data_IF_556612115071
#
_entry.id   IF_556612115071
#
_cell.length_a   1.000
_cell.length_b   1.000
_cell.length_c   1.000
_cell.angle_alpha   90.00
_cell.angle_beta   90.00
_cell.angle_gamma   90.00
#
_symmetry.space_group_name_H-M   'P 1'
#
loop_
_entity.id
_entity.type
_entity.pdbx_description
1 polymer ?
#
# COMPACT_ATOMS: atom_id res chain seq x y z
N UNK A 1 -14.68 -18.87 1.98
CA UNK A 1 -14.11 -18.55 0.39
C UNK A 1 -13.77 -16.88 0.73
N UNK A 2 -15.15 -16.75 0.93
CA UNK A 2 -15.17 -14.80 0.90
C UNK A 2 -15.09 -14.29 1.62
N UNK A 3 -14.91 -14.91 3.09
CA UNK A 3 -13.86 -13.96 4.12
C UNK A 3 -12.63 -13.26 4.02
N UNK A 4 -11.86 -14.07 3.32
CA UNK A 4 -10.60 -13.96 2.83
C UNK A 4 -10.49 -12.57 2.20
N UNK A 5 -11.09 -12.94 0.83
CA UNK A 5 -11.41 -11.45 -0.12
C UNK A 5 -11.90 -10.20 0.59
N UNK A 6 -12.89 -10.64 1.81
CA UNK A 6 -13.36 -9.46 2.21
C UNK A 6 -12.28 -8.94 3.09
N UNK A 7 -11.54 -9.42 4.14
CA UNK A 7 -10.71 -9.05 4.92
C UNK A 7 -9.21 -8.49 3.85
N UNK A 8 -8.71 -9.20 3.20
CA UNK A 8 -7.80 -8.60 1.99
C UNK A 8 -8.24 -7.15 1.67
N UNK A 9 -10.08 -6.75 1.48
CA UNK A 9 -10.07 -5.90 0.90
C UNK A 9 -10.38 -4.74 1.59
N UNK A 10 -10.66 -5.28 2.70
CA UNK A 10 -10.56 -4.35 4.09
C UNK A 10 -9.63 -3.88 4.68
N UNK A 11 -8.14 -4.45 4.47
CA UNK A 11 -6.57 -4.27 4.79
C UNK A 11 -6.32 -3.35 3.74
N UNK A 12 -6.88 -2.97 2.43
CA UNK A 12 -5.89 -1.88 1.34
C UNK A 12 -7.07 -1.04 1.45
N UNK A 13 -8.65 -1.13 2.00
CA UNK A 13 -8.98 -0.16 2.35
C UNK A 13 -8.39 0.97 3.78
N UNK A 14 -7.80 0.33 4.43
CA UNK A 14 -7.18 0.38 6.02
C UNK A 14 -6.10 0.83 5.25
N UNK A 15 -5.58 0.24 4.60
CA UNK A 15 -4.02 0.75 3.91
C UNK A 15 -4.23 2.31 3.09
N UNK A 16 -5.08 2.59 2.72
CA UNK A 16 -5.29 3.68 1.74
C UNK A 16 -5.71 4.74 2.64
N UNK A 17 -6.27 4.56 3.52
CA UNK A 17 -6.80 5.44 4.51
C UNK A 17 -5.86 5.90 5.14
N UNK A 18 -4.59 4.80 5.67
CA UNK A 18 -3.56 5.10 6.46
C UNK A 18 -2.32 5.95 5.89
N UNK A 19 -2.32 5.63 4.18
CA UNK A 19 -1.49 6.80 3.07
C UNK A 19 -2.20 8.22 3.04
N UNK A 20 -3.80 8.10 2.69
CA UNK A 20 -4.15 9.93 2.80
C UNK A 20 -3.85 10.45 3.96
N UNK A 21 -4.34 9.89 5.08
CA UNK A 21 -4.62 11.06 6.53
C UNK A 21 -2.59 11.24 6.32
N UNK A 22 -2.10 10.34 6.10
CA UNK A 22 -0.45 10.96 6.47
C UNK A 22 0.15 11.64 5.24
N UNK A 23 -0.65 11.87 4.57
CA UNK A 23 -0.30 12.75 3.35
C UNK A 23 -1.06 14.55 4.04
N UNK A 24 -2.20 14.16 4.27
CA UNK A 24 -3.12 15.18 5.02
C UNK A 24 -2.36 15.31 6.03
N UNK A 25 -1.58 15.08 6.95
CA UNK A 25 -0.63 15.59 8.11
C UNK A 25 0.82 15.96 7.96
N UNK A 26 0.86 15.86 6.46
CA UNK A 26 2.33 15.97 6.08
C UNK A 26 1.98 17.73 5.55
N UNK A 27 0.78 17.55 4.90
CA UNK A 27 0.32 19.04 4.19
C UNK A 27 0.23 20.40 5.72
N UNK A 28 -0.06 20.02 6.68
CA UNK A 28 -0.29 20.26 8.08
C UNK A 28 1.66 20.86 8.51
N UNK A 29 2.77 20.51 8.21
CA UNK A 29 3.45 20.30 8.25
C UNK A 29 4.31 21.29 7.81
N UNK A 30 4.39 22.71 8.42
CA UNK A 30 5.36 23.62 7.61
C UNK A 30 6.02 23.95 6.87
N UNK A 31 7.20 23.08 7.32
CA UNK A 31 8.25 22.91 6.31
C UNK A 31 8.17 22.02 5.10
N UNK A 32 7.23 21.16 5.25
CA UNK A 32 6.63 20.03 4.00
C UNK A 32 5.88 20.88 3.02
N UNK A 33 4.48 22.03 3.57
CA UNK A 33 4.26 22.61 3.36
C UNK A 33 4.94 23.91 2.21
N UNK A 34 5.84 24.19 2.63
CA UNK A 34 6.53 25.11 2.17
C UNK A 34 6.96 24.71 1.00
N UNK A 35 7.65 23.38 0.78
CA UNK A 35 8.67 22.47 0.00
C UNK A 35 7.86 22.45 -1.01
N UNK A 36 6.17 22.10 -0.94
CA UNK A 36 5.81 21.92 -1.93
C UNK A 36 4.89 23.01 -2.95
N UNK A 37 4.64 24.11 -1.56
CA UNK A 37 4.63 25.64 -2.43
C UNK A 37 5.74 25.95 -3.58
N UNK A 38 7.07 25.92 -3.00
CA UNK A 38 8.36 25.90 -3.65
C UNK A 38 8.51 25.11 -4.67
N UNK A 39 7.71 24.07 -4.94
CA UNK A 39 7.93 22.94 -6.13
C UNK A 39 9.20 21.69 -6.40
N UNK A 40 9.42 21.87 -5.21
CA UNK A 40 11.18 21.04 -4.58
C UNK A 40 10.81 20.52 -3.38
N UNK A 41 10.53 19.25 -3.08
CA UNK A 41 10.61 18.75 -2.19
C UNK A 41 12.02 17.73 -1.71
N UNK A 42 12.33 17.96 -0.47
CA UNK A 42 13.85 17.44 -0.31
C UNK A 42 14.77 17.15 -1.29
N UNK A 43 14.93 17.88 -1.84
CA UNK A 43 15.52 18.16 -3.02
C UNK A 43 15.41 17.77 -4.70
N UNK A 44 14.39 17.09 -4.67
CA UNK A 44 13.53 16.78 -5.69
C UNK A 44 12.44 17.60 -6.75
N UNK A 45 13.27 17.78 -7.44
CA UNK A 45 11.78 18.70 -8.45
C UNK A 45 10.30 18.32 -8.51
N UNK A 46 9.23 18.72 -8.15
CA UNK A 46 7.89 18.48 -7.92
C UNK A 46 7.61 18.65 -9.50
N UNK A 47 7.86 17.84 -10.54
CA UNK A 47 7.45 17.95 -11.97
C UNK A 47 6.26 17.15 -12.21
N UNK A 48 5.64 17.47 -13.24
CA UNK A 48 4.41 16.39 -13.88
C UNK A 48 5.06 14.61 -13.87
N UNK A 49 5.46 14.43 -14.15
CA UNK A 49 6.30 13.18 -13.84
C UNK A 49 5.91 12.67 -12.44
N UNK A 50 6.72 13.02 -11.36
CA UNK A 50 6.91 12.91 -10.38
C UNK A 50 5.40 12.61 -9.45
N UNK A 51 4.41 13.85 -10.17
CA UNK A 51 3.30 13.72 -9.46
C UNK A 51 1.99 12.32 -10.31
N UNK A 52 2.74 12.29 -11.62
CA UNK A 52 1.91 11.28 -12.27
C UNK A 52 2.30 9.40 -11.39
N UNK A 53 3.90 9.56 -11.14
CA UNK A 53 4.28 8.64 -10.53
C UNK A 53 3.83 8.48 -9.20
N UNK A 54 3.90 9.33 -8.46
CA UNK A 54 2.99 9.13 -7.30
C UNK A 54 1.31 8.41 -7.22
N UNK A 55 0.75 9.44 -8.37
CA UNK A 55 -0.46 8.94 -8.76
C UNK A 55 -0.36 7.39 -9.19
N UNK A 56 0.37 6.99 -9.81
CA UNK A 56 0.21 5.66 -10.19
C UNK A 56 0.58 4.67 -8.79
N UNK A 57 1.39 4.96 -8.08
CA UNK A 57 1.57 4.42 -6.75
C UNK A 57 0.62 4.40 -5.67
N UNK A 58 -0.42 5.35 -6.40
CA UNK A 58 -1.47 5.22 -5.25
C UNK A 58 -2.38 4.91 -5.76
N UNK A 59 -2.59 4.89 -7.03
CA UNK A 59 -3.47 3.90 -7.62
C UNK A 59 -3.65 1.92 -7.71
N UNK A 60 -2.66 1.63 -7.10
CA UNK A 60 -1.87 0.07 -6.60
C UNK A 60 -2.95 0.06 -5.48
N UNK A 61 -2.67 0.25 -4.57
CA UNK A 61 -3.93 -0.32 -3.14
C UNK A 61 -5.34 0.27 -3.28
N UNK A 62 -5.27 1.64 -3.86
CA UNK A 62 -6.98 1.84 -4.35
C UNK A 62 -7.62 0.30 -5.38
N UNK A 63 -6.49 -0.11 -6.41
CA UNK A 63 -7.42 -0.94 -7.48
C UNK A 63 -7.30 -2.14 -6.90
N UNK A 64 -6.92 -2.54 -5.46
CA UNK A 64 -6.30 -3.70 -4.61
C UNK A 64 -7.44 -3.85 -3.96
N UNK A 65 -8.63 -2.82 -3.39
CA UNK A 65 -9.86 -2.87 -2.83
C UNK A 65 -10.69 -3.23 -3.38
N UNK A 66 -11.04 -3.17 -4.90
CA UNK A 66 -11.89 -3.92 -6.12
C UNK A 66 -11.61 -5.05 -6.01
N UNK A 67 -10.15 -5.14 -6.42
CA UNK A 67 -9.06 -6.45 -7.29
C UNK A 67 -9.38 -7.70 -6.18
N UNK A 68 -9.20 -7.58 -4.76
CA UNK A 68 -9.23 -8.13 -3.41
C UNK A 68 -10.74 -9.00 -3.73
N UNK A 69 -11.52 -8.78 -4.39
CA UNK A 69 -13.01 -9.31 -4.08
C UNK A 69 -13.55 -9.73 -5.35
N UNK A 70 -13.01 -9.17 -6.78
CA UNK A 70 -13.33 -9.90 -8.05
C UNK A 70 -12.17 -10.78 -8.34
N UNK A 71 -11.00 -10.65 -8.15
CA UNK A 71 -9.68 -11.65 -9.01
C UNK A 71 -10.24 -13.44 -8.07
N UNK A 72 -10.33 -14.13 -9.25
CA UNK A 72 -10.50 -15.65 -8.45
C UNK A 72 -8.84 -16.08 -7.91
N UNK A 73 -9.34 -17.24 -7.38
CA UNK A 73 -8.33 -17.52 -5.88
C UNK A 73 -6.30 -17.29 -6.45
N UNK A 74 -6.31 -17.93 -7.28
CA UNK A 74 -4.85 -17.93 -7.76
C UNK A 74 -4.78 -16.48 -7.95
N UNK A 75 -5.33 -16.10 -8.92
CA UNK A 75 -4.55 -14.84 -9.77
C UNK A 75 -4.70 -13.63 -7.96
N UNK A 76 -5.98 -13.68 -7.43
CA UNK A 76 -6.00 -12.95 -6.58
C UNK A 76 -4.55 -12.76 -5.01
N UNK A 77 -4.43 -14.60 -5.26
CA UNK A 77 -3.17 -14.17 -4.21
C UNK A 77 -1.67 -13.59 -4.86
N UNK A 78 -1.57 -14.00 -5.57
CA UNK A 78 -0.48 -13.40 -6.87
C UNK A 78 -0.55 -11.99 -6.36
N UNK A 79 -1.49 -11.73 -7.07
CA UNK A 79 -2.35 -9.79 -7.27
C UNK A 79 -1.81 -9.29 -5.91
N UNK A 80 -1.89 -9.67 -4.69
CA UNK A 80 -1.92 -9.25 -3.16
C UNK A 80 -0.76 -9.45 -2.83
N UNK A 81 0.17 -10.48 -2.77
CA UNK A 81 1.59 -10.43 -2.83
C UNK A 81 2.18 -9.70 -3.50
N UNK A 82 2.39 -9.21 -4.74
CA UNK A 82 2.91 -8.45 -5.70
C UNK A 82 2.56 -6.74 -5.18
N UNK A 83 1.24 -6.63 -4.90
CA UNK A 83 0.88 -5.27 -4.73
C UNK A 83 1.29 -4.88 -2.87
N UNK A 84 1.30 -5.71 -2.11
CA UNK A 84 1.76 -5.65 -1.10
C UNK A 84 3.41 -5.64 -0.60
N UNK A 85 3.88 -6.42 -1.15
CA UNK A 85 5.72 -6.17 -1.83
C UNK A 85 5.80 -4.90 -1.99
N UNK A 86 5.40 -4.82 -3.39
CA UNK A 86 6.05 -2.99 -3.83
C UNK A 86 5.35 -2.24 -2.52
N UNK A 87 4.33 -2.19 -2.27
CA UNK A 87 4.20 -0.93 -1.29
C UNK A 87 5.14 -1.36 -0.38
N UNK A 88 5.46 -2.60 0.53
CA UNK A 88 6.80 -2.47 1.64
C UNK A 88 8.01 -1.77 0.83
N UNK A 89 7.86 -2.34 0.12
CA UNK A 89 9.55 -1.73 -0.24
C UNK A 89 9.69 -0.69 -0.33
N UNK A 90 8.97 0.19 -1.20
CA UNK A 90 8.61 1.69 -1.57
C UNK A 90 8.50 2.07 -0.07
N UNK A 91 7.64 2.09 1.02
CA UNK A 91 7.98 3.11 2.15
C UNK A 91 8.82 2.69 2.68
N UNK A 92 9.63 1.42 2.88
CA UNK A 92 10.97 1.23 3.72
C UNK A 92 12.19 2.32 2.89
N UNK A 93 12.05 1.97 1.35
CA UNK A 93 12.93 3.46 0.92
C UNK A 93 12.69 4.35 1.18
N UNK A 94 11.06 5.21 1.17
CA UNK A 94 11.04 6.53 1.52
C UNK A 94 11.88 6.86 2.67
N UNK A 95 11.81 5.98 3.82
CA UNK A 95 12.33 5.86 5.42
C UNK A 95 13.56 6.62 5.19
N UNK A 96 14.36 6.31 4.11
CA UNK A 96 16.14 6.43 3.51
C UNK A 96 16.21 7.72 3.34
N UNK A 97 15.19 8.22 2.19
CA UNK A 97 15.58 9.64 1.45
C UNK A 97 15.74 10.74 2.46
N UNK A 98 14.96 11.02 3.04
CA UNK A 98 15.58 12.17 3.91
C UNK A 98 15.12 11.87 5.43
N UNK A 99 15.91 12.48 6.40
CA UNK A 99 15.04 12.75 8.01
C UNK A 99 14.09 12.25 8.12
N UNK A 100 13.16 11.06 8.40
CA UNK A 100 11.47 11.15 8.44
C UNK A 100 11.21 11.73 10.12
N UNK A 101 10.45 12.88 9.87
CA UNK A 101 9.42 13.03 10.90
C UNK A 101 8.64 12.17 11.97
N UNK A 102 8.63 12.03 13.17
CA UNK A 102 7.87 11.58 14.04
C UNK A 102 6.86 11.23 13.34
N UNK A 103 6.04 11.70 13.23
CA UNK A 103 4.45 11.28 12.31
C UNK A 103 4.13 10.81 11.02
N UNK A 104 5.26 10.73 10.44
CA UNK A 104 5.82 9.97 9.07
C UNK A 104 6.41 8.20 9.28
N UNK A 105 7.51 8.60 10.48
CA UNK A 105 7.81 6.86 10.93
C UNK A 105 6.84 6.35 11.43
N UNK A 106 5.40 6.97 12.37
CA UNK A 106 4.42 6.15 12.82
C UNK A 106 3.56 6.14 11.63
N UNK A 107 2.85 6.81 10.72
CA UNK A 107 2.33 6.42 9.77
C UNK A 107 3.13 4.94 8.56
N UNK A 108 4.00 5.03 8.50
CA UNK A 108 4.95 4.26 7.58
C UNK A 108 4.99 3.32 8.60
N UNK A 109 5.44 3.13 9.88
CA UNK A 109 5.34 2.29 10.57
C UNK A 109 4.37 0.62 10.41
N UNK A 110 3.03 1.89 10.61
CA UNK A 110 1.41 0.85 10.43
C UNK A 110 1.58 0.33 9.05
N UNK A 111 1.62 1.00 8.08
CA UNK A 111 1.68 0.71 6.51
C UNK A 111 2.78 -0.54 6.11
N UNK A 112 3.71 -0.10 6.35
CA UNK A 112 4.65 -1.67 6.32
C UNK A 112 3.87 -2.85 7.00
N UNK A 113 3.36 -2.51 8.32
CA UNK A 113 3.05 -3.76 8.97
C UNK A 113 1.76 -4.17 8.59
N UNK A 114 1.02 -3.51 8.40
CA UNK A 114 -0.45 -3.29 7.01
C UNK A 114 0.14 -4.04 5.82
N UNK A 115 1.16 -3.73 4.55
CA UNK A 115 1.10 -4.67 3.72
C UNK A 115 1.92 -5.57 4.01
N UNK A 116 2.71 -5.98 4.84
CA UNK A 116 3.22 -7.33 5.56
C UNK A 116 2.27 -8.54 5.84
N UNK A 117 1.20 -8.04 6.30
CA UNK A 117 0.34 -8.65 6.79
C UNK A 117 -0.55 -9.26 6.43
N UNK A 118 -0.87 -8.17 4.62
CA UNK A 118 -1.61 -8.51 3.36
C UNK A 118 -0.86 -9.44 2.68
N UNK A 119 0.54 -9.51 2.30
CA UNK A 119 1.58 -10.37 1.73
C UNK A 119 1.35 -11.78 3.05
N UNK A 120 0.99 -11.62 4.16
CA UNK A 120 1.20 -12.96 4.69
C UNK A 120 -0.04 -13.43 4.37
N UNK A 121 -0.95 -12.79 4.51
CA UNK A 121 -2.15 -13.49 4.61
C UNK A 121 -2.66 -14.33 3.12
N UNK A 122 -2.26 -13.45 2.04
CA UNK A 122 -2.44 -13.77 1.01
C UNK A 122 -1.04 -15.60 0.30
N UNK A 123 -0.21 -15.16 0.79
CA UNK A 123 0.79 -16.36 0.69
C UNK A 123 0.44 -17.92 1.89
N UNK A 124 -0.16 -17.64 2.89
CA UNK A 124 -1.43 -18.58 3.69
C UNK A 124 -2.49 -19.03 3.43
N UNK A 125 -2.71 -18.57 2.15
CA UNK A 125 -4.01 -18.61 1.30
C UNK A 125 -3.62 -19.98 0.48
N UNK A 126 -3.67 -21.09 0.92
CA UNK A 126 -3.92 -22.45 0.47
C UNK A 126 -5.76 -22.54 -0.07
N UNK A 127 -5.49 -23.18 -1.33
CA UNK A 127 -6.32 -23.82 -1.71
C UNK A 127 -6.82 -24.89 -0.71
N UNK A 128 -8.49 -25.49 -0.31
CA UNK A 128 -8.36 -26.49 0.17
C UNK A 128 -8.02 -27.50 -0.80
N UNK A 129 -7.75 -28.44 -0.79
CA UNK A 129 -7.24 -29.75 -1.36
C UNK A 129 -9.12 -30.22 -2.07
N UNK A 130 -8.86 -30.11 -3.28
CA UNK A 130 -9.91 -30.92 -3.77
C UNK A 130 -9.80 -32.34 -3.40
N UNK A 131 -10.74 -32.61 -2.75
CA UNK A 131 -10.66 -34.43 -2.44
C UNK A 131 -11.24 -34.86 -3.55
N UNK A 132 -10.14 -35.44 -4.39
CA UNK A 132 -10.87 -36.18 -5.71
C UNK A 132 -11.09 -37.79 -4.69
N UNK A 133 -12.46 -37.49 -4.53
CA UNK A 133 -13.25 -39.08 -4.29
C UNK A 133 -12.81 -39.94 -5.32
N UNK A 134 -12.07 -40.91 -5.55
CA UNK A 134 -11.96 -41.94 -6.81
C UNK A 134 -13.15 -43.20 -5.92
N UNK A 135 -13.96 -42.89 -7.01
CA UNK A 135 -14.89 -43.85 -7.09
C UNK A 135 -14.62 -44.77 -7.94
#
# INVERSE_FOLDING_TARGET
MNDKKILLSTLWIFATLNYLYCDVVGLMDSGLLSQYLTGTVNGMEMNENFLLSGAILMEIPIAMVILSRLLKHTANRWANIIAGSIKTVIMILTMFVATPKSYYLFFGSIEIVTTMVIVWYAWNWTKPEEVTVSI
#
